data_IF_238048776397
#
_entry.id   IF_238048776397
#
_cell.length_a   1.000
_cell.length_b   1.000
_cell.length_c   1.000
_cell.angle_alpha   90.00
_cell.angle_beta   90.00
_cell.angle_gamma   90.00
#
_symmetry.space_group_name_H-M   'P 1'
#
loop_
_entity.id
_entity.type
_entity.pdbx_description
1 polymer ?
#
# COMPACT_ATOMS: atom_id res chain seq x y z
N UNK A 1 -1.71 4.85 23.20
CA UNK A 1 -2.18 5.14 22.01
C UNK A 1 -2.41 6.76 21.94
N UNK A 2 -0.98 6.89 21.28
CA UNK A 2 -0.51 8.15 20.88
C UNK A 2 -1.09 9.15 20.09
N UNK A 3 -2.40 10.06 20.37
CA UNK A 3 -2.94 11.12 19.23
C UNK A 3 -2.14 12.00 18.58
N UNK A 4 -1.89 11.79 17.30
CA UNK A 4 -1.27 11.94 16.69
C UNK A 4 -2.06 13.71 16.20
N UNK A 5 -2.00 14.87 16.75
CA UNK A 5 -2.73 15.76 16.75
C UNK A 5 -1.96 16.95 15.12
N UNK A 6 -1.46 16.50 14.88
CA UNK A 6 -0.93 17.38 13.51
C UNK A 6 -0.98 16.49 11.82
N UNK A 7 -1.34 17.34 11.64
CA UNK A 7 -2.27 16.45 9.98
C UNK A 7 -1.19 15.97 9.19
N UNK A 8 -0.42 17.17 9.16
CA UNK A 8 1.26 16.42 8.37
C UNK A 8 1.58 14.89 8.85
N UNK A 9 1.95 14.65 10.15
CA UNK A 9 2.16 13.67 10.97
C UNK A 9 1.48 12.98 10.29
N UNK A 10 -0.02 13.25 10.68
CA UNK A 10 -1.02 11.76 10.26
C UNK A 10 -0.85 11.34 8.40
N UNK A 11 -0.77 12.32 7.77
CA UNK A 11 -0.76 12.01 6.34
C UNK A 11 1.04 11.37 6.28
N UNK A 12 1.71 11.33 6.79
CA UNK A 12 3.42 10.57 6.65
C UNK A 12 3.06 9.45 7.48
N UNK A 13 2.33 9.04 8.39
CA UNK A 13 2.55 8.04 9.38
C UNK A 13 1.05 6.96 8.20
N UNK A 14 0.04 7.55 7.43
CA UNK A 14 -0.60 6.64 6.27
C UNK A 14 0.26 6.06 5.25
N UNK A 15 0.79 7.27 4.76
CA UNK A 15 1.86 6.76 3.54
C UNK A 15 3.11 5.81 4.20
N UNK A 16 3.33 5.80 5.34
CA UNK A 16 4.43 4.27 6.41
C UNK A 16 3.78 3.00 5.84
N UNK A 17 2.55 3.50 6.46
CA UNK A 17 1.21 2.24 6.46
C UNK A 17 1.39 1.41 5.17
N UNK A 18 0.95 2.42 4.23
CA UNK A 18 0.51 1.66 3.41
C UNK A 18 1.68 1.01 2.34
N UNK A 19 2.82 2.04 2.49
CA UNK A 19 4.21 1.08 1.69
C UNK A 19 4.44 -0.34 2.48
N UNK A 20 4.41 -0.47 4.20
CA UNK A 20 4.03 -1.57 4.56
C UNK A 20 3.42 -2.53 3.90
N UNK A 21 1.94 -2.13 4.27
CA UNK A 21 1.06 -3.29 3.70
C UNK A 21 0.99 -3.76 2.17
N UNK A 22 1.95 -2.45 0.96
CA UNK A 22 2.06 -3.19 0.20
C UNK A 22 3.09 -4.54 0.08
N UNK A 23 4.60 -4.14 0.96
CA UNK A 23 5.42 -5.36 1.07
C UNK A 23 4.68 -6.81 1.69
N UNK A 24 3.82 -6.33 2.38
CA UNK A 24 3.12 -7.59 2.81
C UNK A 24 2.20 -8.28 1.85
N UNK A 25 1.31 -7.43 1.03
CA UNK A 25 0.73 -8.23 -0.38
C UNK A 25 1.84 -9.01 -0.76
N UNK A 26 2.85 -8.16 -1.67
CA UNK A 26 3.93 -8.93 -2.44
C UNK A 26 4.34 -10.04 -1.63
N UNK A 27 4.73 -10.20 -0.12
CA UNK A 27 5.14 -11.59 0.32
C UNK A 27 4.01 -12.57 0.56
N UNK A 28 2.60 -12.18 0.32
CA UNK A 28 1.16 -13.12 0.55
C UNK A 28 1.03 -13.68 -1.11
N UNK A 29 1.41 -12.63 -2.07
CA UNK A 29 1.71 -13.17 -3.60
C UNK A 29 3.23 -14.20 -4.02
N UNK A 30 3.70 -13.96 -3.33
CA UNK A 30 5.45 -14.81 -3.23
C UNK A 30 5.13 -16.28 -2.77
N UNK A 31 4.42 -15.81 -1.27
CA UNK A 31 3.97 -17.35 -0.33
C UNK A 31 2.81 -17.83 -1.41
N UNK A 32 2.14 -17.45 -2.19
CA UNK A 32 1.04 -18.36 -2.51
C UNK A 32 1.62 -18.59 -4.21
N UNK A 33 2.70 -18.15 -4.55
CA UNK A 33 3.38 -18.76 -5.63
C UNK A 33 4.74 -19.71 -5.84
N UNK A 34 4.99 -19.91 -4.19
CA UNK A 34 6.04 -21.00 -3.72
C UNK A 34 5.32 -22.49 -3.90
N UNK A 35 5.92 -23.61 -4.64
CA UNK A 35 7.05 -24.24 -4.77
C UNK A 35 6.98 -24.28 -6.51
N UNK A 36 8.45 -23.88 -7.40
CA UNK A 36 8.69 -24.23 -8.15
C UNK A 36 9.51 -25.58 -8.44
N UNK A 37 8.76 -26.68 -9.26
CA UNK A 37 9.41 -28.16 -9.76
C UNK A 37 10.95 -28.36 -9.79
N UNK A 38 11.58 -26.95 -9.79
CA UNK A 38 13.21 -27.30 -9.87
C UNK A 38 13.73 -27.79 -8.64
N UNK A 39 13.11 -27.06 -7.40
CA UNK A 39 14.09 -27.62 -5.83
C UNK A 39 13.95 -29.00 -5.96
N UNK A 40 13.32 -29.60 -6.91
CA UNK A 40 13.22 -31.90 -6.52
C UNK A 40 14.51 -32.37 -7.18
N UNK A 41 15.11 -31.17 -7.67
CA UNK A 41 16.43 -32.14 -8.17
C UNK A 41 17.82 -32.34 -7.49
N UNK A 42 18.15 -31.50 -6.37
CA UNK A 42 19.11 -32.11 -5.26
C UNK A 42 19.06 -32.92 -4.29
N UNK A 43 17.45 -33.02 -4.21
CA UNK A 43 16.57 -34.41 -3.49
C UNK A 43 16.45 -35.69 -3.94
N UNK A 44 16.03 -35.49 -5.28
CA UNK A 44 16.27 -36.80 -6.17
C UNK A 44 18.07 -37.08 -6.24
N UNK A 45 19.03 -36.93 -6.06
CA UNK A 45 20.22 -36.87 -5.65
C UNK A 45 20.51 -38.00 -4.84
N UNK A 46 19.95 -37.54 -3.54
CA UNK A 46 20.07 -38.04 -2.08
C UNK A 46 19.54 -39.41 -2.41
N UNK A 47 18.75 -39.93 -3.72
CA UNK A 47 17.78 -40.94 -3.37
C UNK A 47 16.81 -41.02 -3.18
N UNK A 48 16.25 -39.71 -2.60
CA UNK A 48 14.71 -40.00 -3.17
C UNK A 48 13.82 -40.12 -3.90
N UNK A 49 12.45 -40.70 -4.04
CA UNK A 49 11.96 -41.01 -5.19
C UNK A 49 10.92 -39.32 -5.27
N UNK A 50 10.70 -39.25 -6.55
CA UNK A 50 9.81 -38.62 -6.85
C UNK A 50 8.14 -38.12 -5.95
N UNK A 51 8.24 -39.28 -5.60
CA UNK A 51 6.41 -39.34 -4.68
C UNK A 51 6.91 -39.00 -3.55
N UNK A 52 7.87 -39.62 -2.77
CA UNK A 52 8.51 -39.54 -1.50
C UNK A 52 8.83 -37.91 -1.08
N UNK A 53 9.52 -37.02 -2.15
CA UNK A 53 9.72 -35.86 -2.41
C UNK A 53 8.40 -35.03 -2.27
N UNK A 54 7.43 -35.22 -2.90
CA UNK A 54 6.43 -34.92 -3.24
C UNK A 54 5.37 -35.30 -1.93
N UNK A 55 4.82 -35.70 -1.03
CA UNK A 55 4.36 -36.37 -0.36
C UNK A 55 4.79 -35.55 1.27
N UNK A 56 6.34 -35.67 1.11
CA UNK A 56 6.75 -35.07 2.43
C UNK A 56 6.90 -33.17 2.39
N UNK A 57 7.15 -32.95 1.56
CA UNK A 57 6.97 -31.34 1.11
C UNK A 57 5.42 -31.01 1.19
N UNK A 58 4.67 -32.02 0.48
CA UNK A 58 3.24 -30.99 0.37
C UNK A 58 2.41 -31.08 2.08
N UNK A 59 3.03 -32.11 2.58
CA UNK A 59 2.07 -31.65 4.14
C UNK A 59 3.06 -30.79 5.19
N UNK A 60 4.14 -30.69 4.89
CA UNK A 60 4.84 -29.71 5.86
C UNK A 60 5.21 -28.29 5.43
N UNK A 61 5.09 -28.48 3.93
CA UNK A 61 5.07 -26.72 3.35
C UNK A 61 3.76 -26.59 3.34
N UNK A 62 2.95 -27.41 2.75
CA UNK A 62 1.34 -26.41 3.02
C UNK A 62 0.85 -26.12 4.66
N UNK A 63 1.13 -26.95 5.18
CA UNK A 63 0.59 -25.71 7.11
C UNK A 63 1.48 -25.52 7.30
N UNK A 64 3.08 -25.24 6.99
CA UNK A 64 3.82 -23.52 7.10
C UNK A 64 3.37 -22.72 6.58
N UNK A 65 3.19 -22.98 5.27
CA UNK A 65 2.30 -21.76 4.11
C UNK A 65 1.30 -21.45 4.94
N UNK A 66 0.14 -21.94 5.15
CA UNK A 66 -1.15 -21.66 6.06
C UNK A 66 -0.93 -20.76 6.73
N UNK A 67 -0.19 -21.23 7.55
CA UNK A 67 0.60 -20.82 9.48
C UNK A 67 0.94 -19.34 8.49
N UNK A 68 2.31 -19.04 7.61
CA UNK A 68 2.49 -17.82 7.39
C UNK A 68 1.39 -17.02 6.56
N UNK A 69 1.20 -17.46 5.56
CA UNK A 69 -0.79 -16.89 5.12
C UNK A 69 -1.37 -15.67 5.94
N UNK A 70 -1.52 -17.06 7.25
CA UNK A 70 -2.30 -16.38 8.15
C UNK A 70 -1.94 -15.59 9.30
N UNK A 71 -0.55 -15.12 9.18
CA UNK A 71 0.40 -14.56 9.95
C UNK A 71 0.06 -12.73 9.08
N UNK A 72 0.41 -13.19 7.92
CA UNK A 72 0.39 -11.96 6.64
C UNK A 72 -0.70 -11.13 7.17
N UNK A 73 -2.20 -12.07 6.63
CA UNK A 73 -3.44 -11.52 6.79
C UNK A 73 -3.76 -10.65 8.05
N UNK A 74 -3.29 -11.35 8.85
CA UNK A 74 -3.69 -10.67 10.30
C UNK A 74 -3.16 -9.75 10.29
N UNK A 75 -1.67 -9.44 9.82
CA UNK A 75 -0.64 -8.17 9.62
C UNK A 75 -1.52 -6.84 8.58
N UNK A 76 -1.97 -7.50 7.56
CA UNK A 76 -2.86 -7.09 6.45
C UNK A 76 -4.32 -6.17 7.33
N UNK A 77 -4.75 -6.73 7.92
CA UNK A 77 -6.17 -6.63 8.44
C UNK A 77 -5.79 -5.32 9.81
N UNK A 78 -4.88 -5.52 10.59
CA UNK A 78 -4.06 -4.79 11.44
C UNK A 78 -3.57 -3.19 11.23
N UNK A 79 -3.00 -3.39 9.68
CA UNK A 79 -2.42 -1.94 8.85
C UNK A 79 -4.14 -1.54 8.58
N UNK A 80 -5.00 -2.07 7.77
CA UNK A 80 -5.76 -1.87 7.25
C UNK A 80 -6.78 -0.70 8.55
N UNK A 81 -6.95 -1.37 9.65
CA UNK A 81 -7.80 -0.66 10.69
C UNK A 81 -7.53 0.63 11.17
N UNK A 82 -5.75 0.46 11.26
CA UNK A 82 -5.24 1.74 11.59
C UNK A 82 -4.86 3.04 10.46
N UNK A 83 -4.97 2.26 9.37
CA UNK A 83 -5.36 3.17 7.91
C UNK A 83 -6.72 3.81 8.50
N UNK A 84 -7.83 3.14 8.58
CA UNK A 84 -9.33 3.52 8.92
C UNK A 84 -9.32 4.33 9.57
N UNK A 85 -8.50 3.74 11.10
CA UNK A 85 -8.49 5.05 12.36
C UNK A 85 -7.98 6.34 11.69
N UNK A 86 -6.57 6.22 11.12
CA UNK A 86 -5.92 7.35 10.96
C UNK A 86 -7.01 8.41 9.74
N UNK A 87 -7.40 7.82 9.19
CA UNK A 87 -8.21 8.85 7.46
C UNK A 87 -9.47 9.21 8.34
N UNK A 88 -9.73 8.63 9.62
CA UNK A 88 -10.71 9.01 10.12
C UNK A 88 -10.49 10.60 11.06
N UNK A 89 -9.17 10.19 11.17
CA UNK A 89 -8.88 11.47 12.62
C UNK A 89 -8.26 12.47 11.27
N UNK A 90 -8.44 12.62 10.41
CA UNK A 90 -7.53 13.30 9.42
C UNK A 90 -9.13 14.53 8.65
N UNK A 91 -10.32 13.49 8.20
CA UNK A 91 -11.67 13.60 8.07
C UNK A 91 -12.31 14.88 9.30
N UNK A 92 -11.80 14.19 10.71
CA UNK A 92 -12.37 15.31 11.72
C UNK A 92 -11.59 15.81 12.40
N UNK A 93 -10.02 16.43 11.36
CA UNK A 93 -9.55 17.45 11.89
C UNK A 93 -9.57 18.54 10.96
N UNK A 94 -9.81 19.74 11.25
CA UNK A 94 -9.58 20.92 10.18
C UNK A 94 -7.96 21.01 9.71
N UNK A 95 -7.19 21.03 8.57
CA UNK A 95 -6.23 21.91 8.46
C UNK A 95 -6.36 23.25 8.55
N UNK A 96 -4.96 23.35 9.86
CA UNK A 96 -4.56 25.12 10.24
C UNK A 96 -3.47 25.82 10.05
N UNK A 97 -2.87 24.88 8.30
CA UNK A 97 -2.23 25.79 7.96
C UNK A 97 -2.36 25.26 6.36
N UNK A 98 -1.79 25.86 5.55
CA UNK A 98 -1.50 25.52 3.95
C UNK A 98 -0.59 24.55 3.66
N UNK A 99 0.52 23.99 4.35
CA UNK A 99 1.62 22.82 4.52
C UNK A 99 0.23 21.70 4.63
N UNK A 100 -0.70 21.85 5.84
CA UNK A 100 -1.66 20.67 5.67
C UNK A 100 -2.21 20.86 5.01
N UNK A 101 -3.11 21.40 4.49
CA UNK A 101 -3.85 21.44 3.10
C UNK A 101 -3.01 20.61 2.13
N UNK A 102 -1.72 20.92 1.55
CA UNK A 102 -1.17 20.38 0.63
C UNK A 102 -0.86 19.10 1.03
N UNK A 103 -0.09 18.94 2.28
CA UNK A 103 -0.03 16.82 2.41
C UNK A 103 -1.26 16.43 2.21
N UNK A 104 -2.93 16.59 2.55
CA UNK A 104 -3.76 16.08 2.14
C UNK A 104 -4.22 15.92 1.35
N UNK A 105 -4.14 17.10 0.18
CA UNK A 105 -4.36 17.22 -1.22
C UNK A 105 -3.33 15.79 -1.88
N UNK A 106 -2.11 16.07 -1.59
CA UNK A 106 -1.17 14.51 -2.12
C UNK A 106 -1.54 13.64 -1.34
N UNK A 107 -2.14 13.08 0.00
CA UNK A 107 -2.66 12.17 -0.22
C UNK A 107 -3.81 11.71 -0.93
N UNK A 108 -4.44 12.49 -1.28
CA UNK A 108 -5.92 12.09 -1.89
C UNK A 108 -5.28 11.60 -3.31
N UNK A 109 -4.70 12.57 -3.94
CA UNK A 109 -3.97 12.30 -5.08
C UNK A 109 -3.57 10.77 -5.32
N UNK A 110 -2.74 10.67 -4.36
CA UNK A 110 -1.95 9.52 -4.46
C UNK A 110 -2.83 8.46 -4.53
N UNK A 111 -4.08 8.29 -3.64
CA UNK A 111 -4.98 7.01 -3.19
C UNK A 111 -5.69 7.33 -4.46
N UNK A 112 -6.66 8.53 -5.05
CA UNK A 112 -7.32 8.28 -5.88
C UNK A 112 -6.37 8.01 -7.86
N UNK A 113 -5.10 7.88 -7.09
CA UNK A 113 -4.11 7.04 -8.59
C UNK A 113 -3.97 5.63 -8.28
N UNK A 114 -4.25 5.23 -7.77
CA UNK A 114 -4.12 3.82 -7.09
C UNK A 114 -5.33 3.21 -7.35
N UNK A 115 -6.22 4.23 -7.47
CA UNK A 115 -7.94 3.47 -7.42
C UNK A 115 -8.20 3.85 -9.14
N UNK A 116 -7.60 5.08 -9.55
CA UNK A 116 -8.17 5.30 -11.61
C UNK A 116 -7.46 4.52 -12.29
N UNK A 117 -7.96 3.44 -13.22
CA UNK A 117 -7.44 3.20 -14.46
C UNK A 117 -6.62 4.26 -15.19
N UNK A 118 -5.58 3.87 -15.21
CA UNK A 118 -4.58 5.10 -15.67
C UNK A 118 -4.65 5.03 -17.16
N UNK A 119 -5.28 3.83 -18.12
CA UNK A 119 -5.14 3.67 -19.64
C UNK A 119 -6.57 4.23 -20.22
N UNK A 120 -6.53 4.97 -20.98
CA UNK A 120 -7.70 5.42 -21.72
C UNK A 120 -8.41 4.62 -22.19
N UNK A 121 -7.88 3.80 -23.16
CA UNK A 121 -8.35 2.30 -23.51
C UNK A 121 -8.49 1.63 -23.03
N UNK A 122 -8.57 1.34 -21.50
CA UNK A 122 -9.11 0.12 -20.67
C UNK A 122 -10.45 0.13 -20.42
N UNK A 123 -12.07 -0.79 -20.96
CA UNK A 123 -12.59 -0.93 -20.57
C UNK A 123 -13.44 -0.08 -19.41
N UNK A 124 -12.76 -0.18 -17.96
CA UNK A 124 -12.77 0.44 -17.04
C UNK A 124 -12.27 1.94 -16.85
N UNK A 125 -12.34 2.81 -17.88
CA UNK A 125 -11.14 3.79 -17.43
C UNK A 125 -13.02 4.63 -17.89
N UNK A 126 -12.83 5.34 -16.24
CA UNK A 126 -13.84 6.67 -16.21
C UNK A 126 -13.34 7.59 -15.84
N UNK A 127 -13.89 7.95 -16.99
CA UNK A 127 -13.71 9.58 -17.16
C UNK A 127 -13.86 10.89 -16.55
N UNK A 128 -14.46 10.31 -15.50
CA UNK A 128 -15.20 11.33 -14.03
C UNK A 128 -14.17 11.58 -13.32
N UNK A 129 -13.86 9.84 -12.61
CA UNK A 129 -12.64 9.83 -11.79
C UNK A 129 -11.39 10.33 -12.22
N UNK A 130 -10.62 10.31 -13.61
CA UNK A 130 -9.69 11.12 -14.22
C UNK A 130 -9.79 12.42 -14.14
N UNK A 131 -11.19 13.03 -14.56
CA UNK A 131 -10.94 14.46 -14.48
C UNK A 131 -10.75 14.70 -12.93
N UNK A 132 -11.59 14.34 -11.63
CA UNK A 132 -11.37 14.67 -10.41
C UNK A 132 -10.11 14.47 -10.15
N UNK A 133 -9.23 13.94 -10.57
CA UNK A 133 -7.99 13.61 -10.18
C UNK A 133 -6.56 14.67 -10.93
N UNK A 134 -6.67 15.15 -12.27
CA UNK A 134 -6.52 16.30 -12.58
C UNK A 134 -7.12 17.80 -11.79
N UNK A 135 -8.17 17.63 -11.45
CA UNK A 135 -8.04 18.99 -10.91
C UNK A 135 -7.48 19.23 -9.27
N UNK A 136 -7.36 17.85 -8.63
CA UNK A 136 -7.00 17.71 -7.62
C UNK A 136 -5.52 18.09 -7.40
N UNK A 137 -4.78 17.45 -8.73
CA UNK A 137 -3.47 17.58 -9.35
C UNK A 137 -3.47 19.57 -9.65
N UNK A 138 -3.95 19.99 -10.18
CA UNK A 138 -4.04 21.19 -10.62
C UNK A 138 -3.65 22.44 -9.27
N UNK A 139 -4.99 21.88 -8.32
CA UNK A 139 -4.99 22.68 -7.07
C UNK A 139 -3.58 22.51 -6.07
N UNK A 140 -3.44 20.96 -6.51
CA UNK A 140 -1.80 20.80 -5.42
C UNK A 140 -0.57 21.57 -6.00
N UNK A 141 -0.55 21.82 -7.32
CA UNK A 141 0.75 22.03 -7.78
C UNK A 141 0.21 23.83 -7.70
N UNK A 142 -0.68 24.25 -8.08
CA UNK A 142 -0.85 25.70 -7.99
C UNK A 142 -0.89 26.02 -5.88
N UNK A 143 -0.97 25.17 -5.23
CA UNK A 143 -0.81 25.75 -3.91
C UNK A 143 0.65 25.24 -3.54
N UNK A 144 1.35 24.30 -4.11
CA UNK A 144 2.94 24.67 -4.02
C UNK A 144 3.64 25.45 -4.43
N UNK A 145 3.32 26.38 -5.57
CA UNK A 145 3.73 27.46 -6.48
C UNK A 145 3.77 28.32 -4.88
N UNK A 146 2.26 28.93 -4.35
CA UNK A 146 2.01 29.77 -3.97
C UNK A 146 2.75 29.25 -2.73
N UNK A 147 2.86 28.43 -2.04
CA UNK A 147 3.85 28.00 -0.84
C UNK A 147 5.26 28.40 -0.62
N UNK A 148 6.04 27.97 -2.13
CA UNK A 148 7.39 28.60 -3.02
C UNK A 148 7.45 29.83 -2.76
N UNK A 149 6.29 30.68 -3.72
CA UNK A 149 7.14 31.68 -3.74
C UNK A 149 6.70 32.64 -2.09
N UNK A 150 5.63 32.79 -1.25
CA UNK A 150 5.78 33.19 0.43
C UNK A 150 6.82 32.89 1.20
N UNK A 151 7.85 31.66 0.62
CA UNK A 151 8.89 30.92 1.52
C UNK A 151 10.13 31.96 0.92
N UNK A 152 10.19 32.35 -0.72
CA UNK A 152 10.96 33.36 -1.15
C UNK A 152 10.92 34.78 -0.91
N UNK A 153 9.68 35.15 -0.14
CA UNK A 153 9.08 36.32 0.27
C UNK A 153 9.68 36.63 1.84
N UNK A 154 10.12 35.73 2.31
CA UNK A 154 10.39 35.40 3.65
C UNK A 154 11.61 35.46 4.02
N UNK A 155 12.65 34.91 2.78
CA UNK A 155 13.96 34.88 3.24
C UNK A 155 14.93 36.31 3.00
#
# INVERSE_FOLDING_TARGET
MTVIANTILLVRRIGELRRKRRTLVERQDRLRRSLPEWTFAPLQLVGLSADEIRSMIDDLDKAERDAGLAEIEAEIDAIDRQLEQLESQILASPARSLDAIQAVLELAIARLREQTPTDPDDLFYDYGDARILFLLERAADDLRAYLAEEQRQAS
#
